data_IF_478737280989
#
_entry.id   IF_478737280989
#
_cell.length_a   1.000
_cell.length_b   1.000
_cell.length_c   1.000
_cell.angle_alpha   90.00
_cell.angle_beta   90.00
_cell.angle_gamma   90.00
#
_symmetry.space_group_name_H-M   'P 1'
#
loop_
_entity.id
_entity.type
_entity.pdbx_description
1 polymer ?
#
# COMPACT_ATOMS: atom_id res chain seq x y z
N UNK A 1 -5.74 -44.49 -30.09
CA UNK A 1 -3.85 -44.49 -29.15
C UNK A 1 -4.21 -43.69 -28.07
N UNK A 2 -5.13 -43.83 -27.01
CA UNK A 2 -3.97 -44.41 -25.79
C UNK A 2 -3.03 -43.75 -25.33
N UNK A 3 -2.49 -43.53 -24.44
CA UNK A 3 -1.75 -43.36 -23.08
C UNK A 3 -2.34 -42.51 -21.76
N UNK A 4 -2.82 -42.30 -20.69
CA UNK A 4 -2.91 -42.54 -18.90
C UNK A 4 -1.58 -42.00 -18.43
N UNK A 5 -1.21 -41.12 -17.96
CA UNK A 5 -1.33 -41.00 -16.48
C UNK A 5 -0.56 -41.88 -15.61
N UNK A 6 0.09 -40.93 -14.21
CA UNK A 6 0.74 -41.14 -13.33
C UNK A 6 0.59 -40.03 -12.20
N UNK A 7 0.18 -40.05 -11.09
CA UNK A 7 -0.48 -39.76 -9.76
C UNK A 7 1.25 -40.73 -9.09
N UNK A 8 1.60 -40.18 -8.70
CA UNK A 8 2.12 -40.30 -7.19
C UNK A 8 2.60 -39.46 -5.74
N UNK A 9 2.31 -39.27 -4.89
CA UNK A 9 2.56 -39.51 -3.55
C UNK A 9 3.53 -38.59 -3.08
N UNK A 10 2.75 -37.21 -2.06
CA UNK A 10 3.25 -36.71 -0.71
C UNK A 10 4.86 -37.77 -0.01
N UNK A 11 5.67 -37.47 0.19
CA UNK A 11 5.74 -37.26 1.52
C UNK A 11 6.41 -36.45 2.32
N UNK A 12 5.24 -36.71 3.82
CA UNK A 12 6.03 -35.29 4.58
C UNK A 12 7.25 -35.51 5.00
N UNK A 13 7.81 -34.48 6.17
CA UNK A 13 9.17 -34.28 6.52
C UNK A 13 8.61 -35.30 7.99
N UNK A 14 9.23 -36.42 8.24
CA UNK A 14 8.95 -36.67 9.84
C UNK A 14 9.90 -36.67 10.79
N UNK A 15 10.23 -35.37 11.16
CA UNK A 15 11.05 -35.10 12.59
C UNK A 15 11.30 -36.14 13.57
N UNK A 16 12.27 -37.01 12.80
CA UNK A 16 12.56 -38.20 14.00
C UNK A 16 13.58 -37.52 15.50
N UNK A 17 12.87 -37.43 16.52
CA UNK A 17 13.73 -36.85 17.72
C UNK A 17 14.85 -37.76 18.29
N UNK A 18 15.67 -38.24 17.61
CA UNK A 18 16.48 -39.52 18.34
C UNK A 18 18.07 -39.01 17.81
N UNK A 19 18.46 -38.63 17.08
CA UNK A 19 19.90 -38.47 16.35
C UNK A 19 20.13 -36.69 17.25
N UNK A 20 20.36 -36.57 18.24
CA UNK A 20 21.15 -35.67 19.18
C UNK A 20 21.95 -35.89 19.91
N UNK A 21 22.84 -37.23 19.29
CA UNK A 21 23.65 -37.45 20.34
C UNK A 21 24.59 -38.16 19.31
N UNK A 22 25.22 -37.79 18.76
CA UNK A 22 26.26 -37.99 17.70
C UNK A 22 27.02 -36.94 16.89
N UNK A 23 28.34 -36.44 17.44
CA UNK A 23 28.88 -35.23 16.90
C UNK A 23 29.49 -35.68 15.57
N UNK A 24 29.01 -34.70 14.54
CA UNK A 24 29.59 -34.33 12.91
C UNK A 24 30.22 -33.11 13.07
N UNK A 25 31.74 -33.58 12.96
CA UNK A 25 32.21 -32.36 13.12
C UNK A 25 32.09 -31.71 11.01
N UNK A 26 31.41 -30.55 11.10
CA UNK A 26 30.61 -29.87 10.38
C UNK A 26 32.20 -28.85 9.08
N UNK A 27 32.11 -29.56 8.03
CA UNK A 27 32.79 -29.43 7.52
C UNK A 27 32.23 -28.11 6.40
N UNK A 28 33.07 -26.93 6.42
CA UNK A 28 32.91 -25.67 6.49
C UNK A 28 32.71 -24.95 4.85
N UNK A 29 31.36 -25.05 4.12
CA UNK A 29 31.63 -25.01 2.95
C UNK A 29 32.30 -23.59 2.81
N UNK A 30 33.39 -23.45 1.97
CA UNK A 30 33.84 -22.15 1.52
C UNK A 30 33.07 -21.32 0.94
N UNK A 31 32.31 -20.47 1.79
CA UNK A 31 31.46 -19.24 1.29
C UNK A 31 32.60 -18.12 -0.28
N UNK A 32 31.76 -18.58 -1.18
CA UNK A 32 32.38 -17.36 -2.29
C UNK A 32 31.87 -16.27 -1.94
N UNK A 33 33.01 -15.00 -1.54
CA UNK A 33 32.23 -14.13 -1.11
C UNK A 33 31.89 -13.19 -2.40
N UNK A 34 30.91 -12.70 -2.56
CA UNK A 34 30.15 -11.95 -3.86
C UNK A 34 31.02 -10.79 -3.45
N UNK A 35 31.86 -10.27 -3.82
CA UNK A 35 32.19 -8.84 -4.32
C UNK A 35 31.32 -8.10 -5.15
N UNK A 36 30.06 -7.06 -4.42
CA UNK A 36 29.40 -6.31 -5.17
C UNK A 36 30.81 -4.97 -5.24
N UNK A 37 30.35 -4.80 -6.60
CA UNK A 37 31.58 -3.40 -7.14
C UNK A 37 30.34 -2.52 -7.25
N UNK A 38 30.50 -1.33 -6.22
CA UNK A 38 29.60 -0.02 -6.27
C UNK A 38 30.03 0.23 -7.95
N UNK A 39 28.81 -0.29 -8.81
CA UNK A 39 28.55 0.73 -9.89
C UNK A 39 28.33 2.39 -9.40
N UNK A 40 29.47 3.35 -10.39
CA UNK A 40 29.00 4.73 -9.87
C UNK A 40 27.65 5.22 -10.00
N UNK A 41 27.64 5.93 -9.12
CA UNK A 41 25.70 6.43 -9.31
C UNK A 41 25.75 7.31 -10.48
N UNK A 42 24.70 7.16 -11.30
CA UNK A 42 25.08 8.19 -12.38
C UNK A 42 24.00 9.28 -11.65
N UNK A 43 24.50 9.75 -11.21
CA UNK A 43 23.81 11.43 -10.62
C UNK A 43 23.05 12.46 -12.24
N UNK A 44 21.91 11.51 -11.84
CA UNK A 44 20.83 12.51 -12.53
C UNK A 44 19.91 13.36 -11.76
N UNK A 45 20.72 14.42 -11.58
CA UNK A 45 20.25 15.75 -11.21
C UNK A 45 18.38 16.01 -11.39
N UNK A 46 17.77 15.68 -10.53
CA UNK A 46 16.56 15.82 -10.94
C UNK A 46 16.51 17.68 -10.26
N UNK A 47 16.04 18.30 -10.77
CA UNK A 47 15.73 20.23 -10.48
C UNK A 47 13.76 20.46 -10.46
N UNK A 48 13.89 20.91 -9.50
CA UNK A 48 11.87 21.15 -9.27
C UNK A 48 11.93 22.22 -10.19
N UNK A 49 12.74 23.31 -10.38
CA UNK A 49 12.65 24.60 -10.79
C UNK A 49 12.26 25.31 -9.85
N UNK A 50 11.14 26.22 -9.93
CA UNK A 50 10.75 27.08 -9.33
C UNK A 50 9.79 26.61 -8.14
N UNK A 51 9.47 25.57 -8.22
CA UNK A 51 8.61 24.82 -7.31
C UNK A 51 9.07 24.17 -6.21
N UNK A 52 10.61 24.05 -6.19
CA UNK A 52 11.27 23.45 -5.38
C UNK A 52 11.07 23.40 -3.80
N UNK A 53 10.82 24.81 -3.42
CA UNK A 53 10.36 25.55 -2.31
C UNK A 53 9.03 24.73 -1.88
N UNK A 54 8.32 24.55 -2.79
CA UNK A 54 6.73 24.69 -2.12
C UNK A 54 6.65 23.38 -2.53
N UNK A 55 7.15 22.74 -3.00
CA UNK A 55 7.36 20.68 -2.64
C UNK A 55 7.75 20.38 -1.26
N UNK A 56 8.95 20.92 -0.85
CA UNK A 56 9.81 20.62 -0.31
C UNK A 56 9.14 21.39 1.34
N UNK A 57 8.23 22.34 1.51
CA UNK A 57 7.36 22.49 2.16
C UNK A 57 5.89 21.83 2.25
N UNK A 58 5.75 20.90 1.09
CA UNK A 58 4.68 19.82 1.14
C UNK A 58 4.88 19.11 2.09
N UNK A 59 6.05 18.50 1.52
CA UNK A 59 6.59 17.01 1.44
C UNK A 59 6.58 17.24 3.69
N UNK A 60 7.38 18.62 3.99
CA UNK A 60 7.52 18.41 5.33
C UNK A 60 6.04 18.26 6.32
N UNK A 61 5.16 18.94 5.37
CA UNK A 61 3.81 18.94 6.12
C UNK A 61 2.81 17.98 6.38
N UNK A 62 2.83 17.29 5.17
CA UNK A 62 2.66 15.72 4.88
C UNK A 62 3.24 14.63 6.04
N UNK A 63 4.90 14.76 6.16
CA UNK A 63 5.68 14.35 6.79
C UNK A 63 5.23 14.63 8.55
N UNK A 64 4.72 15.48 8.91
CA UNK A 64 4.68 16.21 10.08
C UNK A 64 4.36 14.60 11.27
N UNK A 65 5.21 15.00 12.24
CA UNK A 65 5.18 13.91 13.60
C UNK A 65 3.36 13.75 13.64
N UNK A 66 3.35 12.63 14.12
CA UNK A 66 1.80 12.08 14.53
C UNK A 66 0.96 12.15 14.14
N UNK A 67 1.09 12.67 12.38
CA UNK A 67 0.34 12.24 11.25
C UNK A 67 0.64 11.36 10.19
N UNK A 68 -0.26 11.06 9.36
CA UNK A 68 -0.15 10.14 8.42
C UNK A 68 -0.90 10.41 7.19
N UNK A 69 -1.03 9.62 6.23
CA UNK A 69 -1.74 9.96 5.01
C UNK A 69 -3.04 9.36 4.83
N UNK A 70 -4.15 9.38 4.53
CA UNK A 70 -5.23 8.45 4.58
C UNK A 70 -5.41 8.61 2.50
N UNK A 71 -5.55 7.24 2.80
CA UNK A 71 -5.32 6.52 0.93
C UNK A 71 -7.06 6.46 0.61
N UNK A 72 -7.40 7.18 -0.09
CA UNK A 72 -9.14 7.05 -0.25
C UNK A 72 -9.30 7.33 -2.34
N UNK A 73 -8.14 6.82 -2.84
CA UNK A 73 -7.70 6.49 -3.72
C UNK A 73 -8.48 5.46 -4.62
N UNK A 74 -9.15 4.53 -4.17
CA UNK A 74 -10.48 2.99 -4.42
C UNK A 74 -10.83 3.64 -5.98
N UNK A 75 -10.26 3.02 -6.98
CA UNK A 75 -11.12 3.21 -8.12
C UNK A 75 -12.48 2.62 -8.06
N UNK A 76 -13.67 2.49 -9.32
CA UNK A 76 -14.68 2.41 -8.61
C UNK A 76 -14.86 1.31 -8.31
N UNK A 77 -14.06 0.06 -9.58
CA UNK A 77 -13.88 -1.06 -9.16
C UNK A 77 -13.99 -2.11 -7.59
N UNK A 78 -12.91 -1.26 -7.45
CA UNK A 78 -12.08 -1.78 -6.23
C UNK A 78 -13.24 -0.91 -4.55
N UNK A 79 -13.96 0.12 -5.18
CA UNK A 79 -14.98 0.65 -3.92
C UNK A 79 -16.21 0.03 -4.24
N UNK A 80 -16.84 -0.61 -5.30
CA UNK A 80 -17.54 -1.27 -5.73
C UNK A 80 -17.72 -2.79 -4.85
N UNK A 81 -16.22 -3.37 -4.29
CA UNK A 81 -15.49 -4.43 -3.51
C UNK A 81 -16.05 -3.99 -1.84
N UNK A 82 -15.65 -2.66 -1.78
CA UNK A 82 -15.98 -2.32 -0.46
C UNK A 82 -17.21 -2.16 -0.23
N UNK A 83 -18.39 -1.69 -0.88
CA UNK A 83 -19.69 -1.36 -0.73
C UNK A 83 -20.49 -2.87 -0.89
N UNK A 84 -20.14 -3.88 -1.74
CA UNK A 84 -20.81 -5.14 -2.01
C UNK A 84 -20.16 -5.60 -0.50
N UNK A 85 -19.07 -5.57 0.63
CA UNK A 85 -19.21 -6.69 1.38
C UNK A 85 -20.31 -6.13 2.12
N UNK A 86 -21.14 -5.13 2.53
CA UNK A 86 -21.53 -4.46 3.67
C UNK A 86 -23.04 -4.54 2.66
N UNK A 87 -23.14 -4.92 1.73
CA UNK A 87 -24.50 -4.97 0.94
C UNK A 87 -25.23 -3.70 0.17
N UNK A 88 -24.36 -2.91 0.06
CA UNK A 88 -24.55 -1.57 -0.93
C UNK A 88 -23.87 -1.87 -2.44
N UNK A 89 -25.45 -1.32 -3.41
CA UNK A 89 -24.65 -1.32 -4.59
C UNK A 89 -23.91 0.06 -4.95
N UNK A 90 -23.14 -0.67 -6.30
CA UNK A 90 -21.57 0.25 -6.27
C UNK A 90 -22.53 1.94 -7.26
N UNK A 91 -23.15 2.25 -7.18
CA UNK A 91 -23.90 3.33 -7.60
C UNK A 91 -22.98 5.03 -7.35
N UNK A 92 -23.16 5.58 -8.02
CA UNK A 92 -22.64 7.03 -8.16
C UNK A 92 -22.58 8.06 -7.14
N UNK A 93 -24.10 7.84 -6.51
CA UNK A 93 -24.68 8.33 -4.74
C UNK A 93 -23.89 7.15 -3.51
N UNK A 94 -23.75 6.60 -3.76
CA UNK A 94 -23.02 5.72 -2.24
C UNK A 94 -21.59 5.93 -2.72
N UNK A 95 -20.94 5.76 -4.17
CA UNK A 95 -19.39 6.14 -3.57
C UNK A 95 -19.34 7.89 -2.97
N UNK A 96 -19.72 8.66 -3.43
CA UNK A 96 -19.44 9.91 -2.74
C UNK A 96 -19.99 9.80 -0.94
N UNK A 97 -20.86 9.22 -0.88
CA UNK A 97 -21.29 8.96 0.34
C UNK A 97 -20.22 8.36 1.27
N UNK A 98 -19.79 7.41 0.58
CA UNK A 98 -18.64 6.72 1.28
C UNK A 98 -17.29 7.78 1.74
N UNK A 99 -16.81 8.24 0.71
CA UNK A 99 -16.04 9.20 1.20
C UNK A 99 -16.08 10.09 2.32
N UNK A 100 -17.61 10.46 2.15
CA UNK A 100 -18.51 12.07 2.94
C UNK A 100 -18.20 11.02 4.14
N UNK A 101 -18.74 10.11 4.89
CA UNK A 101 -17.91 9.34 5.83
C UNK A 101 -16.58 9.44 6.26
N UNK A 102 -15.57 8.97 5.63
CA UNK A 102 -14.22 9.40 5.75
C UNK A 102 -13.95 11.06 6.02
N UNK A 103 -14.43 11.90 5.05
CA UNK A 103 -13.46 13.17 5.06
C UNK A 103 -14.56 14.04 5.83
N UNK A 104 -15.32 13.52 6.65
CA UNK A 104 -16.31 14.35 8.03
C UNK A 104 -15.95 13.78 9.09
N UNK A 105 -15.07 12.95 9.53
CA UNK A 105 -15.16 12.56 10.56
C UNK A 105 -14.35 14.04 11.59
N UNK A 106 -14.86 14.25 12.99
CA UNK A 106 -14.77 14.80 13.44
C UNK A 106 -12.91 14.78 13.98
N UNK A 107 -11.78 16.35 13.65
CA UNK A 107 -10.46 15.55 14.24
C UNK A 107 -9.98 15.46 13.59
N UNK A 108 -10.30 14.76 12.28
CA UNK A 108 -9.37 13.97 11.07
C UNK A 108 -8.15 14.29 10.92
N UNK A 109 -7.78 16.32 11.27
CA UNK A 109 -7.04 16.73 10.76
C UNK A 109 -5.44 17.13 11.67
N UNK A 110 -6.21 16.25 13.02
CA UNK A 110 -5.69 15.90 14.31
C UNK A 110 -3.87 14.60 13.67
N UNK A 111 -4.84 13.93 13.19
CA UNK A 111 -4.06 12.38 12.46
C UNK A 111 -3.59 12.55 11.13
N UNK A 112 -4.23 13.39 10.26
CA UNK A 112 -3.85 13.17 8.82
C UNK A 112 -3.40 14.35 8.61
N UNK A 113 -2.43 14.39 7.74
CA UNK A 113 -2.41 15.97 6.81
C UNK A 113 -1.99 15.71 5.73
N UNK A 114 -2.40 14.80 4.98
CA UNK A 114 -3.03 14.42 3.66
C UNK A 114 -4.14 13.50 3.54
N UNK A 115 -4.55 13.75 2.19
CA UNK A 115 -5.19 12.29 1.66
C UNK A 115 -4.99 12.23 -0.23
N UNK A 116 -4.79 10.77 -0.41
CA UNK A 116 -4.91 10.49 -1.80
C UNK A 116 -6.41 10.44 -2.60
N UNK A 117 -6.24 11.06 -3.28
CA UNK A 117 -7.65 10.87 -4.07
C UNK A 117 -8.47 10.36 -5.47
N UNK A 118 -8.99 9.60 -5.49
CA UNK A 118 -9.30 9.07 -7.04
C UNK A 118 -10.40 10.23 -7.87
N UNK A 119 -9.96 10.45 -9.09
CA UNK A 119 -10.15 11.46 -10.22
C UNK A 119 -11.66 11.66 -9.87
N UNK A 120 -12.68 10.83 -9.58
CA UNK A 120 -14.11 10.90 -9.63
C UNK A 120 -14.10 11.80 -8.30
N UNK A 121 -13.41 11.40 -6.99
CA UNK A 121 -13.49 12.29 -5.97
C UNK A 121 -12.91 13.51 -5.77
N UNK A 122 -12.18 13.57 -6.59
CA UNK A 122 -11.76 14.95 -7.02
C UNK A 122 -12.45 16.02 -7.35
N UNK A 123 -13.66 15.53 -8.08
CA UNK A 123 -14.78 16.82 -8.49
C UNK A 123 -16.40 16.51 -7.56
N UNK A 124 -16.31 15.49 -6.86
CA UNK A 124 -17.23 15.16 -6.28
C UNK A 124 -17.67 15.83 -4.89
N UNK A 125 -19.29 16.37 -4.45
CA UNK A 125 -19.57 16.86 -3.42
C UNK A 125 -19.50 15.70 -2.42
N UNK A 126 -19.62 16.61 -1.34
CA UNK A 126 -20.50 15.59 -0.05
C UNK A 126 -21.59 15.02 0.06
N UNK A 127 -22.30 14.69 0.86
CA UNK A 127 -23.93 14.68 0.86
C UNK A 127 -24.34 15.77 1.44
N UNK A 128 -24.02 17.01 1.72
CA UNK A 128 -24.55 18.21 2.28
C UNK A 128 -23.95 19.33 1.20
N UNK A 129 -23.38 18.63 -0.09
CA UNK A 129 -23.24 19.90 -1.31
C UNK A 129 -21.79 20.60 -1.61
N UNK A 130 -21.12 20.27 -0.10
CA UNK A 130 -19.48 20.74 0.07
C UNK A 130 -18.58 20.04 -0.75
N UNK A 131 -18.18 20.68 -1.97
CA UNK A 131 -16.84 19.41 -2.40
C UNK A 131 -15.63 19.03 -1.51
N UNK A 132 -15.38 17.75 -1.50
CA UNK A 132 -14.79 16.65 -0.86
C UNK A 132 -13.05 17.56 -0.63
N UNK A 133 -12.73 18.05 -1.58
CA UNK A 133 -11.32 18.59 -1.05
C UNK A 133 -11.46 20.18 -0.24
N UNK A 134 -12.61 20.91 -0.62
CA UNK A 134 -12.66 22.04 0.62
C UNK A 134 -12.86 21.53 1.94
N UNK A 135 -13.72 20.18 1.83
CA UNK A 135 -13.68 19.64 3.32
C UNK A 135 -12.23 19.32 3.95
N UNK A 136 -11.39 19.13 3.50
CA UNK A 136 -9.98 18.33 3.64
C UNK A 136 -9.19 19.51 3.93
N UNK A 137 -9.84 20.80 3.41
CA UNK A 137 -8.14 21.66 3.69
C UNK A 137 -8.86 22.95 4.81
N UNK A 138 -10.31 22.54 5.51
CA UNK A 138 -10.57 22.86 7.01
C UNK A 138 -9.35 22.00 8.18
#
# INVERSE_FOLDING_TARGET
MASASASLFKSSIVLDKSEWVKGQTLRQSSVAAVRCNPAAPSSLTIRAGSYANELVKTAKTIASPGRGILAMDESNATCGKSLASIGLENTEVNRPAWRTLLVTVPSLGEYISGAILFEETLYQSTTDGRKIVDVLIE
#
